data_IF_547007395152
#
_entry.id   IF_547007395152
#
_cell.length_a   1.000
_cell.length_b   1.000
_cell.length_c   1.000
_cell.angle_alpha   90.00
_cell.angle_beta   90.00
_cell.angle_gamma   90.00
#
_symmetry.space_group_name_H-M   'P 1'
#
loop_
_entity.id
_entity.type
_entity.pdbx_description
1 polymer ?
#
# COMPACT_ATOMS: atom_id res chain seq x y z
N UNK A 1 -6.81 0.98 5.03
CA UNK A 1 -6.12 1.67 6.84
C UNK A 1 -5.55 0.83 7.24
N UNK A 2 -6.88 0.39 8.38
CA UNK A 2 -6.44 -0.65 9.44
C UNK A 2 -5.71 -1.66 9.18
N UNK A 3 -5.53 -2.45 7.64
CA UNK A 3 -4.71 -3.59 7.62
C UNK A 3 -3.32 -3.25 7.12
N UNK A 4 -2.70 -2.26 6.69
CA UNK A 4 -2.12 -1.69 6.83
C UNK A 4 -0.96 -1.25 7.68
N UNK A 5 -1.87 -0.66 8.91
CA UNK A 5 -1.44 -0.47 9.98
C UNK A 5 -0.97 -1.55 11.04
N UNK A 6 -2.22 -2.35 11.68
CA UNK A 6 -1.82 -3.61 11.69
C UNK A 6 -0.30 -4.65 11.11
N UNK A 7 -0.43 -4.64 9.85
CA UNK A 7 1.12 -5.32 9.20
C UNK A 7 2.39 -4.62 9.63
N UNK A 8 2.02 -3.25 9.96
CA UNK A 8 3.22 -2.19 10.51
C UNK A 8 3.59 -2.86 11.93
N UNK A 9 2.22 -2.27 12.70
CA UNK A 9 2.57 -2.81 14.33
C UNK A 9 2.89 -3.88 14.64
N UNK A 10 2.64 -5.48 13.70
CA UNK A 10 3.16 -6.65 13.75
C UNK A 10 4.81 -6.86 13.59
N UNK A 11 5.22 -5.60 12.34
CA UNK A 11 6.41 -6.40 12.25
C UNK A 11 7.27 -5.98 13.25
N UNK A 12 7.02 -4.53 13.84
CA UNK A 12 7.26 -4.00 14.71
C UNK A 12 7.51 -4.44 16.09
N UNK A 13 6.60 -4.96 16.79
CA UNK A 13 6.43 -5.64 17.68
C UNK A 13 7.45 -7.26 17.83
N UNK A 14 8.08 -7.33 16.35
CA UNK A 14 8.45 -8.71 16.03
C UNK A 14 10.23 -7.90 15.79
N UNK A 15 10.48 -6.76 16.26
CA UNK A 15 11.81 -6.12 15.72
C UNK A 15 12.39 -6.26 14.16
N UNK A 16 10.94 -6.71 13.41
CA UNK A 16 11.29 -6.61 11.78
C UNK A 16 10.96 -4.52 11.15
N UNK A 17 12.32 -4.83 11.02
CA UNK A 17 12.10 -2.66 9.68
C UNK A 17 11.52 -3.05 8.92
N UNK A 18 10.24 -2.58 8.60
CA UNK A 18 9.49 -2.68 7.02
C UNK A 18 10.08 -1.53 6.06
N UNK A 19 11.43 -1.03 6.39
CA UNK A 19 12.56 0.17 5.65
C UNK A 19 12.29 -0.92 4.38
N UNK A 20 12.49 -0.14 3.38
CA UNK A 20 12.15 -0.89 2.11
C UNK A 20 12.01 -1.93 1.46
N UNK A 21 10.61 -2.12 2.04
CA UNK A 21 9.88 -3.19 1.69
C UNK A 21 8.03 -3.04 0.62
N UNK A 22 7.92 -3.81 0.26
CA UNK A 22 6.86 -3.70 -0.98
C UNK A 22 5.27 -4.23 -0.14
N UNK A 23 4.19 -2.95 -0.69
CA UNK A 23 3.30 -3.68 -0.08
C UNK A 23 2.49 -4.33 -1.27
N UNK A 24 1.66 -5.29 -0.77
CA UNK A 24 0.46 -5.87 -1.58
C UNK A 24 -0.51 -6.07 -1.35
N UNK A 25 -1.60 -5.56 -2.05
CA UNK A 25 -3.15 -5.70 -1.54
C UNK A 25 -3.59 -6.59 -2.64
N UNK A 26 -4.56 -7.21 -2.72
CA UNK A 26 -5.75 -8.09 -3.09
C UNK A 26 -7.21 -7.17 -3.79
N UNK A 27 -6.80 -5.86 -3.33
CA UNK A 27 -8.26 -5.45 -3.55
C UNK A 27 -7.64 -4.57 -4.20
N UNK A 28 -8.36 -2.89 -3.94
CA UNK A 28 -7.86 -1.31 -4.55
C UNK A 28 -7.76 -1.17 -3.66
N UNK A 29 -7.08 -0.02 -3.12
CA UNK A 29 -6.70 1.41 -2.37
C UNK A 29 -8.14 2.48 -2.90
N UNK A 30 -8.93 2.50 -1.85
CA UNK A 30 -10.18 3.21 -2.23
C UNK A 30 -9.65 4.72 -1.71
N UNK A 31 -8.81 4.92 -1.02
CA UNK A 31 -8.31 6.17 -0.88
C UNK A 31 -6.86 6.01 -0.67
N UNK A 32 -6.00 7.68 -1.08
CA UNK A 32 -4.36 7.60 -0.86
C UNK A 32 -3.83 7.38 0.26
N UNK A 33 -4.88 7.48 1.97
CA UNK A 33 -4.38 7.73 3.08
C UNK A 33 -3.67 6.02 3.42
N UNK A 34 -4.13 4.37 2.48
CA UNK A 34 -3.33 3.14 2.70
C UNK A 34 -1.67 3.62 2.16
N UNK A 35 -1.32 4.18 0.97
CA UNK A 35 -0.31 4.50 0.59
C UNK A 35 0.58 5.38 1.43
N UNK A 36 -0.22 6.57 2.08
CA UNK A 36 0.54 7.64 2.74
C UNK A 36 1.14 6.58 3.72
N UNK A 37 0.57 5.87 4.41
CA UNK A 37 0.95 4.79 5.82
C UNK A 37 1.95 3.63 5.31
N UNK A 38 1.90 3.25 4.31
CA UNK A 38 2.79 2.17 3.58
C UNK A 38 4.08 3.09 3.71
N UNK A 39 4.02 4.38 3.17
CA UNK A 39 5.34 5.47 2.70
C UNK A 39 5.89 5.54 3.94
N UNK A 40 5.19 6.10 5.26
CA UNK A 40 5.41 5.86 6.45
C UNK A 40 5.91 4.78 7.09
N UNK A 41 5.85 3.78 6.64
CA UNK A 41 6.35 2.72 7.36
C UNK A 41 7.10 2.21 6.50
N UNK A 42 8.12 2.89 5.61
CA UNK A 42 9.28 2.63 4.64
C UNK A 42 9.01 2.17 3.30
N UNK A 43 8.19 1.89 3.47
CA UNK A 43 7.94 0.70 1.96
C UNK A 43 8.38 2.03 0.48
N UNK A 44 8.67 1.09 -0.18
CA UNK A 44 9.29 1.52 -1.66
C UNK A 44 8.24 1.01 -2.68
N UNK A 45 7.60 0.65 -2.46
CA UNK A 45 6.33 -0.11 -3.82
C UNK A 45 5.40 -0.58 -3.21
N UNK A 46 3.94 -0.37 -4.33
CA UNK A 46 2.57 -0.51 -4.16
C UNK A 46 2.23 -1.63 -5.11
N UNK A 47 1.61 -2.43 -4.86
CA UNK A 47 1.16 -3.56 -5.97
C UNK A 47 -0.29 -3.77 -5.69
N UNK A 48 -1.17 -3.38 -6.43
CA UNK A 48 -2.79 -3.41 -6.48
C UNK A 48 -3.79 -3.64 -7.55
N UNK A 49 -4.95 -4.44 -7.57
CA UNK A 49 -5.40 -4.42 -8.93
C UNK A 49 -5.75 -2.91 -9.90
N UNK A 50 -5.81 -1.83 -8.82
CA UNK A 50 -6.52 -1.07 -9.45
C UNK A 50 -7.98 -0.97 -10.03
N UNK A 51 -8.59 0.26 -10.12
CA UNK A 51 -10.22 0.65 -10.41
C UNK A 51 -10.87 1.46 -9.66
N UNK A 52 -10.42 1.88 -8.53
CA UNK A 52 -10.85 2.88 -7.77
C UNK A 52 -11.07 3.94 -8.50
N UNK A 53 -12.72 4.44 -7.93
CA UNK A 53 -12.43 6.13 -8.88
C UNK A 53 -11.91 7.17 -8.47
N UNK A 54 -11.29 6.89 -7.37
CA UNK A 54 -9.99 7.79 -7.10
C UNK A 54 -8.40 7.06 -7.20
N UNK A 55 -8.02 6.98 -8.04
CA UNK A 55 -7.33 5.95 -8.46
C UNK A 55 -5.64 7.02 -9.04
N UNK A 56 -6.75 8.48 -9.10
CA UNK A 56 -5.35 9.37 -9.34
C UNK A 56 -5.13 9.74 -8.33
N UNK A 57 -5.77 9.91 -6.93
CA UNK A 57 -5.39 10.62 -5.75
C UNK A 57 -4.56 9.61 -5.16
N UNK A 58 -4.68 8.11 -5.84
CA UNK A 58 -3.86 7.19 -4.98
C UNK A 58 -2.67 7.17 -5.60
N UNK A 59 -2.46 7.49 -7.03
CA UNK A 59 -1.12 7.13 -7.96
C UNK A 59 -0.51 8.49 -7.51
N UNK A 60 -1.20 9.64 -7.23
CA UNK A 60 -0.70 11.38 -6.88
C UNK A 60 0.49 10.70 -5.40
N UNK A 61 -0.09 9.92 -4.47
CA UNK A 61 0.18 9.81 -3.37
C UNK A 61 2.29 8.93 -3.28
N UNK A 62 1.65 8.08 -4.75
CA UNK A 62 2.83 7.40 -4.52
C UNK A 62 3.73 7.82 -4.70
N UNK A 63 3.20 8.97 -6.23
CA UNK A 63 4.59 10.02 -7.00
C UNK A 63 5.40 10.95 -5.89
N UNK A 64 4.61 11.35 -4.65
CA UNK A 64 4.98 12.30 -3.87
C UNK A 64 5.98 11.83 -2.89
N UNK A 65 5.62 10.64 -2.51
CA UNK A 65 6.95 9.54 -2.21
C UNK A 65 7.63 8.89 -2.79
N UNK A 66 7.76 9.12 -3.80
CA UNK A 66 8.87 8.37 -4.35
C UNK A 66 8.65 6.87 -5.15
N UNK A 67 7.37 6.38 -4.34
CA UNK A 67 7.15 4.71 -4.44
C UNK A 67 7.08 4.62 -5.75
N UNK A 68 6.94 3.27 -6.18
CA UNK A 68 6.71 2.54 -7.44
C UNK A 68 5.10 2.26 -7.34
N UNK A 69 4.25 2.39 -8.08
CA UNK A 69 2.97 1.38 -8.15
C UNK A 69 2.74 1.20 -9.22
N UNK A 70 2.40 -0.80 -9.10
CA UNK A 70 1.90 -1.09 -9.93
C UNK A 70 0.45 -1.81 -9.81
N UNK A 71 -0.11 -1.53 -11.21
CA UNK A 71 -1.20 -1.83 -11.42
C UNK A 71 -1.82 -3.59 -11.88
N UNK A 72 -2.02 -4.43 -11.24
CA UNK A 72 -2.05 -6.03 -12.22
C UNK A 72 -3.41 -6.09 -12.75
N UNK A 73 -4.26 -5.10 -12.37
CA UNK A 73 -5.70 -5.40 -13.43
C UNK A 73 -6.34 -6.71 -12.70
N UNK A 74 -6.09 -7.44 -11.31
CA UNK A 74 -6.93 -8.59 -11.34
C UNK A 74 -7.02 -8.21 -9.89
N UNK A 75 -8.05 -9.02 -9.30
CA UNK A 75 -8.87 -8.53 -7.90
C UNK A 75 -8.84 -9.89 -7.30
N UNK A 76 -7.58 -10.49 -6.37
CA UNK A 76 -7.53 -11.67 -5.91
C UNK A 76 -8.41 -11.79 -4.52
N UNK A 77 -9.29 -11.34 -4.49
CA UNK A 77 -10.46 -11.61 -3.40
C UNK A 77 -10.77 -12.97 -2.69
N UNK A 78 -10.63 -13.04 -1.29
CA UNK A 78 -11.10 -14.39 -0.96
C UNK A 78 -11.87 -14.20 -0.12
N UNK A 79 -13.26 -15.11 0.73
CA UNK A 79 -13.68 -14.51 1.74
C UNK A 79 -13.30 -15.47 2.41
#
# INVERSE_FOLDING_TARGET
VDSSRIAVMKAEDQGISTKGSVVASDAFFPFRDGVDEAAKAGATAVVQPGGSVRDKEVIEAADEHGMAMVFTGMRHFRH
#
